data_IF_383236243173
#
_entry.id   IF_383236243173
#
_cell.length_a   1.000
_cell.length_b   1.000
_cell.length_c   1.000
_cell.angle_alpha   90.00
_cell.angle_beta   90.00
_cell.angle_gamma   90.00
#
_symmetry.space_group_name_H-M   'P 1'
#
loop_
_entity.id
_entity.type
_entity.pdbx_description
1 polymer ?
#
# COMPACT_ATOMS: atom_id res chain seq x y z
N UNK A 1 -30.60 -51.11 -9.35
CA UNK A 1 -30.18 -52.42 -8.92
C UNK A 1 -29.18 -52.62 -7.96
N UNK A 2 -29.31 -53.26 -7.48
CA UNK A 2 -29.05 -53.30 -5.60
C UNK A 2 -27.29 -53.88 -6.15
N UNK A 3 -26.49 -53.06 -6.09
CA UNK A 3 -25.18 -54.19 -5.50
C UNK A 3 -24.80 -55.18 -4.62
N UNK A 4 -25.06 -55.38 -3.98
CA UNK A 4 -25.57 -56.92 -3.27
C UNK A 4 -25.66 -57.89 -4.17
N UNK A 5 -26.33 -58.00 -4.67
CA UNK A 5 -26.78 -59.33 -5.62
C UNK A 5 -25.28 -59.90 -6.97
N UNK A 6 -24.51 -58.64 -6.82
CA UNK A 6 -23.23 -58.26 -7.76
C UNK A 6 -22.24 -59.73 -6.91
N UNK A 7 -21.87 -59.18 -5.95
CA UNK A 7 -20.78 -59.94 -5.28
C UNK A 7 -21.43 -61.43 -5.10
N UNK A 8 -22.76 -61.91 -4.93
CA UNK A 8 -22.94 -63.11 -4.64
C UNK A 8 -22.62 -64.18 -6.15
N UNK A 9 -22.59 -63.32 -6.94
CA UNK A 9 -22.15 -64.28 -8.28
C UNK A 9 -20.49 -64.05 -8.73
N UNK A 10 -19.50 -63.67 -7.89
CA UNK A 10 -18.19 -63.53 -8.19
C UNK A 10 -17.76 -64.47 -7.68
N UNK A 11 -18.32 -65.03 -6.00
CA UNK A 11 -17.94 -66.20 -5.18
C UNK A 11 -18.44 -67.61 -5.43
N UNK A 12 -19.05 -68.03 -6.28
CA UNK A 12 -19.40 -69.37 -6.62
C UNK A 12 -18.72 -70.07 -7.90
N UNK A 13 -17.33 -70.43 -7.86
CA UNK A 13 -16.81 -71.13 -8.34
C UNK A 13 -15.15 -71.93 -7.85
N UNK A 14 -15.69 -73.24 -7.24
CA UNK A 14 -14.21 -74.15 -7.45
C UNK A 14 -14.92 -75.70 -8.19
N UNK A 15 -14.11 -75.06 -9.43
CA UNK A 15 -13.87 -76.00 -10.10
C UNK A 15 -12.35 -75.78 -10.49
N UNK A 16 -11.48 -76.56 -10.62
CA UNK A 16 -10.10 -76.70 -10.78
C UNK A 16 -9.47 -76.84 -11.63
N UNK A 17 -9.96 -75.97 -12.77
CA UNK A 17 -9.26 -75.60 -14.16
C UNK A 17 -8.23 -74.99 -13.93
N UNK A 18 -7.09 -75.70 -14.20
CA UNK A 18 -5.83 -74.35 -14.51
C UNK A 18 -6.27 -74.29 -15.49
N UNK A 19 -5.24 -73.08 -15.76
CA UNK A 19 -5.02 -71.92 -17.09
C UNK A 19 -3.87 -72.71 -17.73
N UNK A 20 -4.84 -72.62 -19.45
CA UNK A 20 -4.46 -73.15 -20.42
C UNK A 20 -2.80 -72.06 -20.45
N UNK A 21 -2.02 -72.75 -20.96
CA UNK A 21 -0.74 -71.76 -21.40
C UNK A 21 -1.29 -70.27 -22.46
N UNK A 22 -2.37 -70.57 -23.32
CA UNK A 22 -2.51 -69.44 -23.94
C UNK A 22 -3.23 -68.75 -23.25
N UNK A 23 -4.17 -68.77 -22.33
CA UNK A 23 -5.07 -67.61 -21.38
C UNK A 23 -3.88 -66.95 -20.79
N UNK A 24 -2.66 -67.19 -20.25
CA UNK A 24 -2.10 -66.92 -19.54
C UNK A 24 -1.14 -66.08 -20.19
N UNK A 25 -0.86 -66.19 -21.54
CA UNK A 25 -0.18 -65.35 -22.72
C UNK A 25 -0.92 -64.44 -22.93
N UNK A 26 -2.51 -64.76 -23.19
CA UNK A 26 -3.33 -63.99 -23.99
C UNK A 26 -3.00 -62.41 -22.30
N UNK A 27 -3.43 -63.16 -21.13
CA UNK A 27 -4.05 -62.08 -19.86
C UNK A 27 -2.69 -61.21 -19.63
N UNK A 28 -0.75 -61.61 -19.55
CA UNK A 28 0.17 -61.27 -19.97
C UNK A 28 0.24 -60.12 -21.16
N UNK A 29 0.23 -59.73 -22.32
CA UNK A 29 -0.21 -59.44 -23.03
C UNK A 29 -0.89 -58.24 -22.77
N UNK A 30 -2.05 -58.56 -22.56
CA UNK A 30 -3.29 -57.15 -22.15
C UNK A 30 -2.80 -56.82 -20.93
N UNK A 31 -2.63 -57.31 -20.13
CA UNK A 31 -1.62 -56.49 -18.54
C UNK A 31 -0.85 -55.89 -19.21
N UNK A 32 -0.09 -55.92 -20.22
CA UNK A 32 1.30 -55.15 -20.64
C UNK A 32 1.13 -53.75 -21.25
N UNK A 33 -0.16 -54.36 -21.89
CA UNK A 33 -0.24 -52.92 -22.95
C UNK A 33 -0.85 -52.21 -21.64
N UNK A 34 -2.21 -52.59 -20.76
CA UNK A 34 -2.44 -51.29 -19.59
C UNK A 34 -2.02 -50.62 -19.12
N UNK A 35 -0.82 -51.66 -18.18
CA UNK A 35 0.04 -50.95 -17.78
C UNK A 35 1.22 -49.84 -18.61
N UNK A 36 1.49 -50.43 -19.72
CA UNK A 36 2.23 -49.58 -20.50
C UNK A 36 1.13 -47.93 -20.72
N UNK A 37 -0.07 -48.05 -20.72
CA UNK A 37 -0.55 -46.63 -21.19
C UNK A 37 -0.88 -46.07 -19.98
N UNK A 38 -1.10 -46.73 -18.85
CA UNK A 38 -1.04 -46.17 -17.12
C UNK A 38 0.21 -45.57 -17.23
N UNK A 39 1.46 -46.15 -17.46
CA UNK A 39 2.93 -45.96 -16.96
C UNK A 39 2.96 -44.46 -18.13
N UNK A 40 2.61 -44.36 -19.11
CA UNK A 40 2.47 -43.09 -19.88
C UNK A 40 1.67 -41.99 -19.32
N UNK A 41 0.69 -42.11 -18.57
CA UNK A 41 -0.04 -41.69 -18.33
C UNK A 41 0.53 -40.43 -17.39
N UNK A 42 0.81 -41.77 -16.16
CA UNK A 42 1.51 -40.92 -15.05
C UNK A 42 2.70 -40.31 -15.38
N UNK A 43 3.82 -40.44 -16.19
CA UNK A 43 4.47 -39.81 -16.62
C UNK A 43 4.30 -38.45 -17.52
N UNK A 44 3.19 -38.60 -18.02
CA UNK A 44 2.40 -36.69 -18.34
C UNK A 44 2.18 -36.37 -17.68
N UNK A 45 1.34 -36.50 -16.35
CA UNK A 45 0.90 -36.08 -15.45
C UNK A 45 1.92 -35.50 -14.43
N UNK A 46 3.19 -36.35 -14.00
CA UNK A 46 4.59 -35.83 -13.42
C UNK A 46 4.81 -34.82 -14.42
N UNK A 47 5.02 -34.88 -15.56
CA UNK A 47 5.78 -33.32 -16.56
C UNK A 47 4.79 -32.33 -16.21
N UNK A 48 3.48 -31.96 -16.29
CA UNK A 48 2.72 -31.00 -16.07
C UNK A 48 2.76 -30.62 -14.87
N UNK A 49 3.19 -31.52 -13.76
CA UNK A 49 3.03 -31.24 -12.47
C UNK A 49 4.22 -30.16 -12.51
N UNK A 50 5.24 -30.39 -12.33
CA UNK A 50 6.21 -29.72 -12.78
C UNK A 50 6.51 -28.81 -13.37
N UNK A 51 6.26 -28.58 -14.53
CA UNK A 51 5.84 -27.50 -15.19
C UNK A 51 5.18 -26.39 -14.52
N UNK A 52 3.81 -26.70 -14.04
CA UNK A 52 3.32 -25.93 -13.49
C UNK A 52 3.53 -25.61 -11.84
N UNK A 53 4.63 -26.58 -11.31
CA UNK A 53 5.02 -25.81 -9.78
C UNK A 53 6.37 -24.99 -10.16
N UNK A 54 6.84 -24.97 -11.74
CA UNK A 54 8.02 -24.14 -11.76
C UNK A 54 7.67 -22.96 -12.58
N UNK A 55 6.27 -22.90 -13.05
CA UNK A 55 5.57 -21.78 -13.25
C UNK A 55 5.04 -20.59 -12.27
N UNK A 56 4.59 -21.24 -11.17
CA UNK A 56 3.49 -20.71 -10.04
C UNK A 56 4.66 -19.91 -8.97
N UNK A 57 6.16 -20.88 -9.50
CA UNK A 57 7.23 -20.41 -8.37
C UNK A 57 7.93 -18.81 -9.58
N UNK A 58 7.95 -19.23 -10.58
CA UNK A 58 8.44 -17.91 -10.95
C UNK A 58 7.61 -16.94 -11.50
N UNK A 59 6.36 -16.82 -11.15
CA UNK A 59 5.03 -15.84 -10.85
C UNK A 59 5.22 -15.83 -9.68
N UNK A 60 5.33 -15.66 -8.63
CA UNK A 60 5.31 -15.33 -7.25
C UNK A 60 6.85 -14.64 -7.41
N UNK A 61 8.11 -14.61 -7.27
CA UNK A 61 9.49 -14.17 -7.57
C UNK A 61 9.14 -12.69 -8.33
N UNK A 62 8.42 -12.69 -9.60
CA UNK A 62 8.10 -11.62 -10.41
C UNK A 62 7.41 -10.48 -9.60
N UNK A 63 6.47 -11.20 -9.38
CA UNK A 63 5.47 -10.49 -8.54
C UNK A 63 5.99 -9.92 -7.06
N UNK A 64 6.69 -10.62 -6.31
CA UNK A 64 7.51 -10.08 -5.66
C UNK A 64 8.46 -8.95 -5.26
N UNK A 65 9.49 -8.86 -6.77
CA UNK A 65 10.08 -8.35 -7.28
C UNK A 65 9.64 -6.61 -7.39
N UNK A 66 7.94 -7.13 -8.81
CA UNK A 66 7.33 -5.81 -8.45
C UNK A 66 7.10 -4.90 -7.76
N UNK A 67 6.26 -5.69 -6.50
CA UNK A 67 5.90 -5.15 -5.43
C UNK A 67 6.71 -3.86 -4.97
N UNK A 68 8.44 -4.68 -5.06
CA UNK A 68 9.56 -4.11 -4.34
C UNK A 68 9.63 -2.93 -4.98
N UNK A 69 10.17 -3.47 -6.46
CA UNK A 69 10.05 -1.64 -7.11
C UNK A 69 9.40 -1.11 -7.25
N UNK A 70 7.95 -1.18 -7.45
CA UNK A 70 7.18 -0.24 -7.36
C UNK A 70 6.86 0.80 -6.48
N UNK A 71 7.22 0.26 -4.81
CA UNK A 71 7.52 0.71 -4.03
C UNK A 71 8.22 1.56 -3.93
N UNK A 72 9.71 1.26 -3.94
CA UNK A 72 10.89 2.21 -4.30
C UNK A 72 10.13 3.35 -5.37
N UNK A 73 9.95 2.93 -6.15
CA UNK A 73 8.91 4.14 -7.32
C UNK A 73 8.40 4.69 -6.53
N UNK A 74 6.78 4.39 -5.75
CA UNK A 74 6.13 5.73 -5.21
C UNK A 74 7.32 6.25 -4.25
N UNK A 75 8.04 5.81 -3.72
CA UNK A 75 9.25 6.71 -2.69
C UNK A 75 10.11 7.54 -3.50
N UNK A 76 10.12 7.72 -4.77
CA UNK A 76 11.12 8.72 -5.54
C UNK A 76 10.43 9.88 -5.56
N UNK A 77 11.09 10.77 -5.85
CA UNK A 77 10.44 11.94 -6.53
C UNK A 77 10.48 12.05 -7.92
N UNK A 78 11.46 11.66 -8.79
CA UNK A 78 11.55 11.26 -9.98
C UNK A 78 12.61 10.15 -10.64
N UNK A 79 11.67 9.76 -11.59
CA UNK A 79 12.64 8.84 -12.29
C UNK A 79 12.78 9.04 -13.92
N UNK A 80 14.60 8.40 -13.87
CA UNK A 80 15.10 8.78 -14.88
C UNK A 80 15.99 7.87 -15.94
N UNK A 81 15.47 7.88 -17.36
CA UNK A 81 15.59 6.80 -17.85
C UNK A 81 17.11 6.61 -18.54
N UNK A 82 18.02 6.83 -17.53
CA UNK A 82 19.39 6.40 -17.58
C UNK A 82 20.48 6.83 -15.99
N UNK A 83 21.22 6.17 -15.76
CA UNK A 83 22.19 6.48 -14.66
C UNK A 83 23.08 7.42 -14.84
N UNK A 84 22.72 8.26 -15.65
CA UNK A 84 23.67 9.71 -15.56
C UNK A 84 24.67 10.13 -14.36
N UNK A 85 23.04 10.80 -13.85
CA UNK A 85 22.81 11.21 -12.64
C UNK A 85 23.48 10.31 -11.24
N UNK A 86 23.64 8.38 -11.47
CA UNK A 86 23.67 8.30 -10.43
C UNK A 86 25.24 8.00 -10.21
N UNK A 87 25.57 9.27 -9.25
CA UNK A 87 27.10 9.05 -8.54
C UNK A 87 27.47 7.95 -7.85
N UNK A 88 28.97 7.08 -8.42
CA UNK A 88 29.34 6.06 -7.74
C UNK A 88 29.14 4.68 -8.20
N UNK A 89 27.52 5.05 -9.53
CA UNK A 89 27.36 3.56 -10.60
C UNK A 89 28.60 3.76 -11.55
N UNK A 90 28.69 2.21 -11.91
CA UNK A 90 29.49 1.94 -13.04
C UNK A 90 28.64 0.97 -14.10
N UNK A 91 28.19 1.83 -15.11
CA UNK A 91 27.13 1.07 -16.13
C UNK A 91 28.06 0.04 -16.77
N UNK A 92 29.45 -0.41 -17.04
CA UNK A 92 30.07 -1.09 -17.74
C UNK A 92 29.10 -3.00 -17.23
N UNK A 93 29.24 -3.65 -18.77
CA UNK A 93 28.47 -4.35 -18.62
C UNK A 93 27.32 -4.75 -17.84
N UNK A 94 26.43 -4.03 -17.25
CA UNK A 94 25.09 -3.27 -16.95
C UNK A 94 24.10 -2.75 -17.78
N UNK A 95 22.94 -3.20 -18.09
CA UNK A 95 22.09 -3.25 -18.71
C UNK A 95 20.85 -2.06 -18.00
N UNK A 96 21.33 -0.81 -18.03
CA UNK A 96 20.40 0.46 -17.27
C UNK A 96 18.75 -0.30 -17.98
N UNK A 97 17.99 0.27 -16.64
CA UNK A 97 16.57 -0.06 -16.99
C UNK A 97 15.96 1.63 -16.77
N UNK A 98 16.55 2.19 -14.97
CA UNK A 98 16.21 3.15 -14.57
C UNK A 98 16.85 3.79 -13.88
N UNK A 99 16.79 4.98 -13.11
CA UNK A 99 17.31 5.25 -11.91
C UNK A 99 16.36 6.47 -11.03
N UNK A 100 16.39 6.14 -9.91
CA UNK A 100 15.57 6.77 -8.95
C UNK A 100 16.00 7.66 -8.24
N UNK A 101 15.20 9.17 -8.36
CA UNK A 101 15.50 9.97 -6.88
C UNK A 101 14.86 9.78 -5.64
N UNK A 102 15.08 9.85 -4.96
CA UNK A 102 14.34 9.45 -3.40
C UNK A 102 14.76 10.14 -2.39
N UNK A 103 14.40 11.32 -1.89
CA UNK A 103 14.49 12.18 -1.21
C UNK A 103 14.99 11.77 -0.03
N UNK A 104 16.11 12.26 0.86
CA UNK A 104 16.50 11.78 2.15
C UNK A 104 17.49 11.20 1.81
N UNK A 105 18.01 10.31 0.67
CA UNK A 105 19.08 9.36 0.47
C UNK A 105 20.51 10.08 -0.25
N UNK A 106 21.54 9.85 0.69
CA UNK A 106 22.89 10.96 0.52
C UNK A 106 23.52 9.45 0.13
N UNK A 107 24.35 9.29 -0.76
CA UNK A 107 25.66 8.44 -1.18
C UNK A 107 26.65 8.32 -0.13
N UNK A 108 27.03 9.18 0.44
CA UNK A 108 28.51 9.86 1.25
C UNK A 108 28.08 10.64 2.28
N UNK A 109 27.04 10.81 2.99
CA UNK A 109 26.66 11.63 4.18
C UNK A 109 26.94 13.11 3.48
N UNK A 110 26.94 13.33 2.30
CA UNK A 110 26.99 14.86 1.85
C UNK A 110 26.02 15.05 0.88
N UNK A 111 24.67 16.03 1.48
CA UNK A 111 23.67 16.43 0.47
C UNK A 111 23.52 17.05 -0.71
N UNK A 112 25.24 17.20 -1.48
CA UNK A 112 25.14 17.24 -2.16
C UNK A 112 25.60 16.42 -3.71
N UNK A 113 25.51 15.37 -3.40
CA UNK A 113 25.65 14.26 -4.21
C UNK A 113 24.20 13.92 -4.30
N UNK A 114 23.50 13.63 -5.89
CA UNK A 114 22.63 13.61 -6.69
C UNK A 114 22.74 11.74 -6.40
N UNK A 115 22.26 10.86 -5.11
CA UNK A 115 21.86 9.38 -4.96
C UNK A 115 20.82 9.76 -6.22
N UNK A 116 21.11 8.36 -6.64
CA UNK A 116 20.17 7.20 -7.56
C UNK A 116 20.24 6.36 -6.97
N UNK A 117 18.95 5.57 -7.04
CA UNK A 117 19.27 3.85 -7.20
C UNK A 117 18.55 3.79 -8.05
N UNK A 118 19.98 2.81 -9.00
CA UNK A 118 19.39 2.76 -9.90
C UNK A 118 19.21 1.03 -10.27
N UNK A 119 17.96 0.73 -11.47
CA UNK A 119 17.30 -0.55 -11.61
C UNK A 119 18.48 -1.47 -13.12
N UNK A 120 18.91 -2.31 -13.14
CA UNK A 120 19.80 -2.93 -14.09
C UNK A 120 19.87 -4.31 -14.59
N UNK A 121 20.13 -4.67 -15.83
CA UNK A 121 19.95 -6.12 -15.74
C UNK A 121 22.02 -6.42 -15.92
N UNK A 122 22.29 -7.46 -15.58
CA UNK A 122 23.62 -8.32 -15.47
C UNK A 122 23.47 -9.61 -15.95
N UNK A 123 24.53 -10.02 -16.18
CA UNK A 123 24.38 -11.31 -16.57
C UNK A 123 24.84 -12.27 -15.48
N UNK A 124 24.08 -13.18 -14.81
CA UNK A 124 24.75 -13.93 -13.47
C UNK A 124 26.36 -14.20 -13.68
N UNK A 125 27.02 -13.74 -12.42
CA UNK A 125 28.21 -14.59 -12.17
C UNK A 125 28.44 -15.90 -12.13
N UNK A 126 29.52 -16.23 -12.99
CA UNK A 126 29.28 -17.90 -13.07
C UNK A 126 30.11 -18.41 -11.72
N UNK A 127 29.78 -18.37 -10.50
CA UNK A 127 29.79 -19.31 -9.54
C UNK A 127 28.59 -18.70 -8.37
N UNK A 128 27.74 -17.96 -9.06
CA UNK A 128 25.81 -17.46 -8.56
C UNK A 128 25.32 -18.31 -8.66
N UNK A 129 24.44 -18.25 -7.46
CA UNK A 129 23.00 -19.03 -7.46
C UNK A 129 22.19 -18.64 -8.27
N UNK A 130 22.25 -17.40 -8.53
CA UNK A 130 21.21 -16.73 -9.46
C UNK A 130 20.83 -17.20 -11.01
N UNK A 131 20.01 -17.90 -11.98
CA UNK A 131 19.78 -18.28 -12.89
C UNK A 131 19.90 -17.25 -14.31
N UNK A 132 20.73 -17.57 -15.06
CA UNK A 132 20.37 -16.96 -16.37
C UNK A 132 19.12 -17.39 -16.85
N UNK A 133 19.22 -16.43 -18.35
CA UNK A 133 19.71 -15.74 -19.17
C UNK A 133 20.19 -14.38 -18.68
N UNK A 134 19.59 -13.60 -17.68
CA UNK A 134 19.61 -12.00 -17.01
C UNK A 134 19.52 -12.06 -15.60
N UNK A 135 19.79 -11.38 -14.72
CA UNK A 135 18.89 -11.09 -13.89
C UNK A 135 18.70 -9.25 -13.02
N UNK A 136 18.22 -9.29 -12.61
CA UNK A 136 17.33 -7.73 -12.08
C UNK A 136 18.82 -7.54 -11.17
N UNK A 137 19.30 -6.77 -11.22
CA UNK A 137 19.98 -6.00 -9.90
C UNK A 137 19.47 -4.49 -9.67
N UNK A 138 19.53 -4.34 -8.32
CA UNK A 138 19.44 -2.80 -7.64
C UNK A 138 20.58 -2.25 -7.41
N UNK A 139 20.92 -1.20 -7.72
CA UNK A 139 22.04 -0.30 -6.87
C UNK A 139 21.68 0.56 -5.94
N UNK A 140 22.07 0.40 -5.02
CA UNK A 140 20.85 1.47 -3.70
C UNK A 140 21.96 1.01 -2.60
N UNK A 141 21.43 2.04 -1.64
CA UNK A 141 21.59 1.73 -0.19
C UNK A 141 20.98 0.74 0.31
N UNK A 142 21.61 -0.09 1.24
CA UNK A 142 20.62 -1.42 2.29
C UNK A 142 19.77 -0.65 2.60
N UNK A 143 18.55 -1.95 2.76
CA UNK A 143 17.45 -1.74 3.62
C UNK A 143 17.37 -2.46 4.73
N UNK A 144 16.85 -1.75 5.95
CA UNK A 144 16.89 -2.68 7.10
C UNK A 144 15.60 -3.70 6.90
N UNK A 145 15.54 -4.49 8.18
CA UNK A 145 14.15 -5.21 8.17
C UNK A 145 12.92 -4.04 8.30
N UNK A 146 13.01 -3.21 8.37
CA UNK A 146 11.63 -2.46 8.18
C UNK A 146 11.57 -1.98 6.87
N UNK A 147 12.77 -2.16 6.17
CA UNK A 147 11.92 -1.56 4.62
C UNK A 147 12.81 -0.04 4.43
N UNK A 148 13.30 0.46 5.50
CA UNK A 148 14.20 1.56 5.37
C UNK A 148 15.56 2.17 5.04
N UNK A 149 15.93 2.27 4.31
CA UNK A 149 17.37 3.08 4.04
C UNK A 149 18.71 3.10 4.91
N UNK A 150 19.08 2.59 5.43
CA UNK A 150 20.40 2.78 6.07
C UNK A 150 21.81 3.39 5.18
N UNK A 151 22.52 3.67 6.26
CA UNK A 151 23.45 4.57 5.90
C UNK A 151 24.80 3.79 5.86
N UNK A 152 24.93 2.71 5.21
CA UNK A 152 25.23 1.56 4.58
C UNK A 152 26.13 1.89 3.33
N UNK A 153 27.15 1.46 2.99
CA UNK A 153 28.02 1.71 1.42
C UNK A 153 27.07 0.88 0.78
N UNK A 154 26.62 1.83 -0.53
CA UNK A 154 25.81 0.90 -1.31
C UNK A 154 26.33 -0.20 -2.36
N UNK A 155 25.53 -1.03 -2.85
CA UNK A 155 25.88 -2.24 -3.34
C UNK A 155 24.87 -2.44 -4.11
N UNK A 156 25.22 -3.68 -5.01
CA UNK A 156 24.64 -4.04 -6.17
C UNK A 156 23.93 -5.43 -5.50
N UNK A 157 22.60 -5.23 -5.37
CA UNK A 157 22.02 -6.44 -4.98
C UNK A 157 20.96 -7.17 -6.10
N UNK A 158 21.48 -8.21 -6.12
CA UNK A 158 19.97 -9.01 -6.97
C UNK A 158 18.42 -9.26 -6.29
N UNK A 159 17.68 -9.57 -7.56
CA UNK A 159 16.19 -9.21 -6.75
C UNK A 159 15.45 -10.25 -7.63
N UNK A 160 15.54 -10.63 -8.83
CA UNK A 160 15.30 -11.78 -9.32
C UNK A 160 15.93 -12.17 -10.67
N UNK A 161 15.83 -13.39 -10.92
CA UNK A 161 16.85 -14.01 -12.11
C UNK A 161 15.83 -14.66 -12.95
N UNK A 162 16.32 -15.27 -13.94
CA UNK A 162 15.82 -16.08 -14.74
C UNK A 162 15.00 -14.74 -15.91
N UNK A 163 15.47 -13.84 -16.01
CA UNK A 163 14.85 -13.32 -17.04
C UNK A 163 15.49 -13.40 -18.20
N UNK A 164 14.61 -13.24 -19.16
CA UNK A 164 15.07 -13.67 -20.39
C UNK A 164 16.25 -12.42 -21.26
N UNK A 165 16.79 -12.89 -22.07
CA UNK A 165 17.68 -11.65 -22.63
C UNK A 165 17.02 -10.71 -23.38
N UNK A 166 16.43 -11.30 -24.50
CA UNK A 166 15.59 -10.45 -25.28
C UNK A 166 14.08 -10.46 -25.41
N UNK A 167 13.41 -9.93 -25.88
CA UNK A 167 12.01 -9.45 -26.22
C UNK A 167 11.83 -8.72 -26.97
N UNK A 168 10.24 -8.66 -27.88
CA UNK A 168 9.77 -7.77 -29.05
C UNK A 168 9.79 -6.25 -27.33
N UNK A 169 10.22 -5.27 -28.37
CA UNK A 169 9.95 -4.22 -27.64
C UNK A 169 8.74 -3.79 -27.14
N UNK A 170 7.99 -3.51 -26.06
CA UNK A 170 6.94 -2.78 -25.66
C UNK A 170 6.62 -1.41 -26.04
N UNK A 171 5.34 -1.23 -27.09
CA UNK A 171 4.97 -0.14 -26.96
C UNK A 171 4.89 1.07 -26.65
N UNK A 172 5.47 1.69 -26.29
CA UNK A 172 5.21 3.07 -25.20
C UNK A 172 4.45 4.10 -25.81
N UNK A 173 4.63 4.24 -27.21
CA UNK A 173 3.79 5.44 -27.49
C UNK A 173 4.60 6.82 -27.61
N UNK A 174 4.36 7.89 -28.03
CA UNK A 174 5.77 9.46 -28.38
C UNK A 174 5.64 10.02 -26.72
N UNK A 175 4.88 9.95 -26.01
CA UNK A 175 5.13 10.70 -24.87
C UNK A 175 5.86 9.50 -23.45
N UNK A 176 6.05 8.44 -23.96
CA UNK A 176 7.17 7.76 -23.11
C UNK A 176 8.42 7.24 -23.67
N UNK A 177 9.34 7.30 -22.56
CA UNK A 177 11.27 6.74 -23.29
C UNK A 177 11.16 5.28 -22.72
N UNK A 178 10.89 4.97 -23.85
CA UNK A 178 11.25 3.20 -24.18
C UNK A 178 13.13 2.93 -23.37
N UNK A 179 13.52 2.11 -22.05
CA UNK A 179 14.44 2.01 -21.38
C UNK A 179 14.23 0.46 -21.03
N UNK A 180 15.65 -0.09 -21.29
CA UNK A 180 16.71 0.32 -22.20
C UNK A 180 15.93 0.14 -23.72
N UNK A 181 16.59 1.20 -24.41
CA UNK A 181 16.33 1.88 -25.37
C UNK A 181 16.29 0.24 -26.63
N UNK A 182 15.46 0.32 -27.36
CA UNK A 182 14.92 -1.18 -28.40
C UNK A 182 16.52 -1.13 -29.33
N UNK A 183 17.02 -1.93 -29.68
CA UNK A 183 17.80 -2.09 -30.74
C UNK A 183 16.97 -3.35 -31.72
N UNK A 184 16.42 -2.10 -33.24
CA UNK A 184 15.75 -2.67 -33.71
C UNK A 184 13.80 -3.01 -33.46
N UNK A 185 13.82 -4.20 -33.16
CA UNK A 185 12.43 -4.85 -32.60
C UNK A 185 12.60 -5.20 -31.39
N UNK A 186 13.61 -5.47 -30.55
CA UNK A 186 14.00 -5.95 -30.01
C UNK A 186 14.48 -4.97 -28.26
N UNK A 187 14.01 -5.48 -27.02
CA UNK A 187 14.45 -4.36 -25.61
C UNK A 187 15.07 -6.04 -25.09
N UNK A 188 15.66 -5.51 -23.82
CA UNK A 188 15.95 -6.74 -22.74
C UNK A 188 14.47 -7.18 -21.88
N UNK A 189 13.96 -8.26 -21.28
CA UNK A 189 13.43 -9.04 -20.90
C UNK A 189 13.07 -8.07 -19.58
N UNK A 190 13.76 -7.07 -19.04
CA UNK A 190 13.25 -6.31 -17.88
C UNK A 190 13.35 -5.10 -19.15
N UNK A 191 12.13 -4.23 -18.87
CA UNK A 191 12.23 -3.08 -19.24
C UNK A 191 11.25 -1.96 -18.94
N UNK A 192 11.34 -0.58 -19.07
CA UNK A 192 10.09 0.47 -18.59
C UNK A 192 10.23 1.38 -19.76
N UNK A 193 8.89 1.80 -19.56
CA UNK A 193 8.70 2.82 -20.27
C UNK A 193 8.42 3.96 -19.88
N UNK A 194 8.82 4.92 -19.43
CA UNK A 194 8.86 6.27 -18.50
C UNK A 194 8.32 7.26 -19.45
N UNK A 195 6.92 8.01 -18.27
CA UNK A 195 5.95 9.34 -18.95
C UNK A 195 7.46 9.94 -18.98
N UNK A 196 7.35 11.38 -19.70
CA UNK A 196 7.84 12.51 -19.81
C UNK A 196 7.81 13.57 -18.86
N UNK A 197 6.72 13.17 -17.92
CA UNK A 197 6.44 13.92 -16.62
C UNK A 197 7.69 13.26 -15.45
N UNK A 198 8.47 12.16 -15.99
CA UNK A 198 9.20 11.37 -15.35
C UNK A 198 8.83 11.15 -14.12
N UNK A 199 7.30 10.95 -14.09
CA UNK A 199 6.80 10.49 -12.28
C UNK A 199 6.38 9.46 -12.70
N UNK A 200 5.26 8.68 -13.96
CA UNK A 200 5.17 7.91 -14.03
C UNK A 200 5.83 6.81 -15.06
N UNK A 201 5.91 5.62 -14.52
CA UNK A 201 6.47 4.53 -15.43
C UNK A 201 5.67 3.27 -15.59
N UNK A 202 5.50 2.68 -16.83
CA UNK A 202 5.06 1.28 -16.95
C UNK A 202 6.18 0.21 -16.89
N UNK A 203 5.94 -0.85 -15.81
CA UNK A 203 7.15 -1.68 -16.24
C UNK A 203 7.36 -2.82 -16.79
N UNK A 204 7.96 -3.88 -17.70
CA UNK A 204 7.52 -4.66 -18.25
C UNK A 204 9.31 -5.72 -17.85
N UNK A 205 8.41 -6.78 -16.79
CA UNK A 205 9.57 -8.37 -16.76
C UNK A 205 8.76 -9.40 -17.63
N UNK A 206 9.83 -9.91 -17.95
CA UNK A 206 9.75 -11.13 -18.76
C UNK A 206 10.93 -12.39 -18.21
N UNK A 207 10.24 -13.40 -17.24
CA UNK A 207 10.80 -14.18 -17.15
C UNK A 207 11.17 -15.55 -17.91
N UNK A 208 12.17 -16.23 -17.80
CA UNK A 208 12.13 -17.85 -18.66
C UNK A 208 11.81 -18.72 -17.72
N UNK A 209 10.92 -19.73 -18.21
CA UNK A 209 10.93 -20.64 -17.53
C UNK A 209 11.65 -21.70 -18.59
N UNK A 210 12.32 -22.74 -18.21
CA UNK A 210 12.69 -23.42 -18.70
C UNK A 210 12.57 -24.59 -17.90
N UNK A 211 11.65 -25.71 -18.35
CA UNK A 211 11.63 -26.75 -17.83
C UNK A 211 12.37 -27.71 -18.84
N UNK A 212 12.71 -29.11 -18.15
CA UNK A 212 13.79 -30.24 -18.68
C UNK A 212 12.89 -31.14 -19.85
N UNK A 213 11.70 -30.66 -20.14
CA UNK A 213 10.80 -31.87 -20.77
C UNK A 213 10.20 -30.64 -21.79
N UNK A 214 10.10 -29.79 -22.19
CA UNK A 214 9.13 -28.79 -23.39
C UNK A 214 10.14 -27.48 -23.55
N UNK A 215 11.52 -27.70 -23.11
CA UNK A 215 12.14 -26.26 -23.67
C UNK A 215 11.69 -24.77 -22.62
N UNK A 216 11.88 -23.59 -23.68
CA UNK A 216 12.46 -22.58 -22.96
C UNK A 216 10.54 -21.89 -23.04
N UNK A 217 9.95 -21.19 -21.95
CA UNK A 217 8.61 -20.34 -22.24
C UNK A 217 8.84 -19.33 -21.48
N UNK A 218 7.96 -18.24 -22.17
CA UNK A 218 7.96 -16.81 -21.19
C UNK A 218 6.82 -16.51 -20.49
N UNK A 219 6.80 -16.22 -19.37
CA UNK A 219 6.68 -15.69 -18.31
C UNK A 219 6.71 -13.92 -18.71
N UNK A 220 5.45 -13.26 -18.58
CA UNK A 220 5.29 -11.87 -18.81
C UNK A 220 4.82 -11.32 -17.74
N UNK A 221 4.80 -10.11 -17.41
CA UNK A 221 3.97 -9.25 -16.44
C UNK A 221 4.21 -8.05 -17.25
N UNK A 222 3.41 -6.78 -16.14
CA UNK A 222 3.18 -6.04 -16.81
C UNK A 222 2.67 -5.04 -15.30
N UNK A 223 3.15 -3.62 -15.04
CA UNK A 223 2.36 -2.82 -14.05
C UNK A 223 3.19 -1.24 -14.39
N UNK A 224 1.86 -0.76 -13.63
CA UNK A 224 1.98 0.62 -13.63
C UNK A 224 2.39 1.22 -13.02
N UNK A 225 3.19 2.18 -12.45
CA UNK A 225 3.63 2.94 -10.84
C UNK A 225 3.80 4.57 -11.34
N UNK A 226 3.52 5.27 -9.83
CA UNK A 226 4.00 6.81 -10.02
C UNK A 226 4.66 6.96 -8.75
N UNK A 227 5.70 7.66 -9.26
CA UNK A 227 6.74 9.01 -8.08
C UNK A 227 5.56 9.49 -7.65
N UNK A 228 5.74 9.46 -5.67
CA UNK A 228 4.67 10.56 -5.03
C UNK A 228 5.58 10.92 -4.33
N UNK A 229 6.99 11.02 -4.23
CA UNK A 229 7.65 11.79 -2.83
C UNK A 229 7.85 13.13 -3.32
N UNK A 230 7.80 13.93 -2.79
CA UNK A 230 7.93 15.58 -3.14
C UNK A 230 8.81 16.17 -2.36
N UNK A 231 9.38 16.69 -2.35
CA UNK A 231 10.90 17.88 -1.59
C UNK A 231 10.07 18.69 -0.71
N UNK A 232 9.75 18.76 0.46
CA UNK A 232 8.83 19.95 1.10
C UNK A 232 9.74 21.03 1.20
N UNK A 233 10.55 21.61 0.20
CA UNK A 233 11.49 22.95 0.08
C UNK A 233 10.46 23.63 -0.27
N UNK A 234 9.42 23.13 -1.19
CA UNK A 234 8.25 24.18 -1.80
C UNK A 234 7.38 24.79 -0.80
N UNK A 235 6.99 23.30 -0.18
CA UNK A 235 5.65 23.35 0.70
C UNK A 235 6.29 24.63 2.37
N UNK A 236 7.33 24.87 2.40
CA UNK A 236 7.54 25.94 2.99
C UNK A 236 7.54 27.38 2.62
N UNK A 237 7.59 27.13 1.68
CA UNK A 237 7.72 28.82 1.10
C UNK A 237 6.45 29.83 1.13
N UNK A 238 5.06 28.75 0.83
CA UNK A 238 3.61 28.98 0.78
C UNK A 238 2.59 29.07 1.43
N UNK A 239 2.66 28.96 3.30
CA UNK A 239 2.40 29.42 4.03
C UNK A 239 2.57 29.97 5.12
N UNK A 240 2.06 31.73 4.78
CA UNK A 240 2.14 32.73 6.17
C UNK A 240 1.74 31.92 7.37
N UNK A 241 2.03 32.29 8.55
CA UNK A 241 1.54 31.99 9.66
C UNK A 241 0.26 32.19 9.58
N UNK A 242 -0.66 30.69 9.80
CA UNK A 242 -2.06 30.55 10.10
C UNK A 242 -1.91 31.21 11.52
N UNK A 243 -3.13 32.27 11.61
CA UNK A 243 -3.72 32.82 12.96
C UNK A 243 -4.31 31.40 13.77
N UNK A 244 -4.07 31.35 14.90
CA UNK A 244 -4.60 30.00 15.61
C UNK A 244 -6.02 30.48 15.38
N UNK A 245 -6.96 28.94 15.35
CA UNK A 245 -8.59 29.44 15.75
C UNK A 245 -8.59 30.21 16.64
N UNK A 246 -9.95 30.81 17.47
CA UNK A 246 -10.19 31.05 18.61
C UNK A 246 -10.53 29.62 19.49
N UNK A 247 -9.99 30.22 20.84
CA UNK A 247 -10.33 28.45 22.14
C UNK A 247 -11.20 28.06 22.21
N UNK A 248 -11.57 27.31 22.43
CA UNK A 248 -12.83 26.56 22.81
C UNK A 248 -12.91 26.72 24.40
N UNK A 249 -13.83 27.29 24.43
CA UNK A 249 -14.70 27.63 25.74
C UNK A 249 -15.00 26.87 27.02
N UNK A 250 -14.29 26.24 27.34
CA UNK A 250 -14.68 25.41 28.88
C UNK A 250 -14.10 26.16 30.45
N UNK A 251 -14.96 26.04 30.91
CA UNK A 251 -14.88 26.62 32.46
C UNK A 251 -14.56 25.46 33.36
N UNK A 252 -12.96 25.70 33.96
CA UNK A 252 -12.76 24.55 34.64
C UNK A 252 -12.82 24.93 36.49
N UNK A 253 -12.83 24.72 37.30
CA UNK A 253 -12.68 24.98 38.74
C UNK A 253 -11.19 24.80 39.49
N UNK A 254 -10.23 25.62 39.61
CA UNK A 254 -9.84 25.07 40.79
C UNK A 254 -10.30 24.85 42.00
N UNK A 255 -9.77 23.83 43.25
CA UNK A 255 -9.98 23.41 43.71
C UNK A 255 -8.94 23.25 44.82
N UNK A 256 -9.01 24.31 45.55
CA UNK A 256 -7.98 24.29 47.14
C UNK A 256 -7.74 23.20 48.13
N UNK A 257 -6.93 22.48 48.16
CA UNK A 257 -7.11 21.56 49.61
C UNK A 257 -6.85 22.61 50.42
N UNK A 258 -7.84 21.75 51.34
CA UNK A 258 -8.79 22.17 52.78
C UNK A 258 -7.37 22.05 53.64
N UNK A 259 -5.93 22.09 53.56
CA UNK A 259 -4.81 21.50 54.31
C UNK A 259 -3.55 22.04 53.94
N UNK A 260 -3.28 23.49 53.42
CA UNK A 260 -2.48 24.61 53.25
C UNK A 260 -1.15 23.98 52.51
N UNK A 261 -1.77 22.63 51.45
CA UNK A 261 -0.60 22.46 50.50
C UNK A 261 -0.42 23.47 49.34
N UNK A 262 0.07 23.83 48.04
CA UNK A 262 0.62 24.16 47.09
C UNK A 262 -0.42 23.36 46.33
N UNK A 263 -1.15 24.48 45.20
CA UNK A 263 -2.36 23.78 44.40
C UNK A 263 -1.63 22.72 43.49
N UNK A 264 -1.49 21.43 43.58
CA UNK A 264 -1.49 20.44 42.49
C UNK A 264 -2.24 20.20 41.57
N UNK A 265 -2.12 20.29 40.52
CA UNK A 265 -3.23 19.83 39.39
C UNK A 265 -3.02 18.59 39.41
N UNK A 266 -4.51 18.39 39.54
CA UNK A 266 -5.11 17.07 39.67
C UNK A 266 -4.89 16.67 37.93
N UNK A 267 -3.97 15.71 37.29
CA UNK A 267 -3.80 15.58 36.68
C UNK A 267 -4.95 14.93 36.03
N UNK A 268 -5.92 15.40 34.88
CA UNK A 268 -7.34 14.58 34.63
C UNK A 268 -6.50 13.56 33.49
N UNK A 269 -6.10 12.80 33.46
CA UNK A 269 -6.06 11.77 32.25
C UNK A 269 -6.97 11.51 31.39
N UNK A 270 -8.08 12.34 30.92
CA UNK A 270 -9.12 12.08 30.26
C UNK A 270 -8.50 10.88 29.13
N UNK A 271 -8.86 9.58 29.25
CA UNK A 271 -8.96 8.94 28.17
C UNK A 271 -9.73 9.02 27.19
N UNK A 272 -9.78 9.00 26.43
CA UNK A 272 -10.97 8.73 25.02
C UNK A 272 -10.60 7.19 24.57
N UNK A 273 -11.33 6.75 25.75
CA UNK A 273 -11.96 5.19 25.60
C UNK A 273 -13.06 5.33 24.48
N UNK A 274 -12.24 4.89 23.14
CA UNK A 274 -13.66 4.76 22.25
C UNK A 274 -13.86 3.38 22.23
N UNK A 275 -15.12 3.07 22.86
CA UNK A 275 -15.56 1.92 23.28
C UNK A 275 -16.09 1.27 22.05
N UNK A 276 -15.63 0.48 21.70
CA UNK A 276 -15.19 -0.25 19.98
C UNK A 276 -16.60 -0.22 19.84
N UNK A 277 -17.98 -0.62 20.42
CA UNK A 277 -19.57 -0.78 20.26
C UNK A 277 -19.88 0.29 19.09
N UNK A 278 -19.36 1.51 19.26
CA UNK A 278 -19.87 2.91 18.51
C UNK A 278 -18.95 3.73 17.51
N UNK A 279 -18.07 3.11 16.99
CA UNK A 279 -17.24 3.53 15.35
C UNK A 279 -18.15 2.73 14.48
N UNK A 280 -18.81 3.69 13.96
CA UNK A 280 -19.47 3.41 12.77
C UNK A 280 -18.88 4.22 11.42
N UNK A 281 -18.07 3.27 10.82
CA UNK A 281 -17.02 3.30 9.60
C UNK A 281 -18.05 3.96 8.25
N UNK A 282 -18.53 5.15 8.02
CA UNK A 282 -19.28 5.10 7.07
C UNK A 282 -18.54 5.08 5.36
N UNK A 283 -18.41 3.82 5.09
CA UNK A 283 -17.53 3.59 4.22
C UNK A 283 -18.27 3.63 2.55
N UNK A 284 -18.36 4.26 1.72
CA UNK A 284 -18.96 3.64 0.42
C UNK A 284 -18.33 2.61 -0.86
N UNK A 285 -18.66 1.45 -0.83
CA UNK A 285 -17.79 0.36 -1.70
C UNK A 285 -18.09 -1.75 -0.79
N UNK A 286 -19.03 -2.51 -1.49
CA UNK A 286 -18.49 -3.49 -0.92
C UNK A 286 -17.51 -3.84 -0.48
N UNK A 287 -16.86 -4.13 0.93
CA UNK A 287 -15.83 -4.67 1.51
C UNK A 287 -16.27 -4.80 3.11
N UNK A 288 -16.40 -5.47 3.10
CA UNK A 288 -16.75 -6.59 4.55
C UNK A 288 -16.67 -5.47 6.03
N UNK A 289 -17.37 -5.46 6.50
CA UNK A 289 -17.65 -5.16 8.16
C UNK A 289 -16.74 -6.07 8.76
N UNK A 290 -15.61 -5.49 9.17
CA UNK A 290 -15.11 -6.08 10.33
C UNK A 290 -14.81 -5.57 11.30
N UNK A 291 -15.47 -5.09 12.88
CA UNK A 291 -15.49 -4.31 13.92
C UNK A 291 -13.94 -4.26 13.93
N UNK A 292 -13.53 -3.04 14.66
CA UNK A 292 -12.28 -3.24 15.03
C UNK A 292 -11.70 -3.58 17.05
N UNK A 293 -11.06 -4.94 16.75
CA UNK A 293 -11.39 -5.33 17.99
C UNK A 293 -10.26 -4.89 19.18
N UNK A 294 -9.97 -3.59 19.33
CA UNK A 294 -8.78 -2.88 20.36
C UNK A 294 -9.53 -1.19 20.39
N UNK A 295 -9.42 -1.43 21.98
CA UNK A 295 -9.21 -0.24 22.47
C UNK A 295 -8.02 0.73 21.57
N UNK A 296 -8.43 1.94 21.02
CA UNK A 296 -7.91 2.90 20.63
C UNK A 296 -7.94 3.87 21.24
N UNK A 297 -6.22 4.18 21.98
CA UNK A 297 -6.28 5.39 23.10
C UNK A 297 -5.56 6.68 22.51
N UNK A 298 -6.79 7.27 22.74
CA UNK A 298 -5.92 9.00 21.89
C UNK A 298 -5.77 9.69 23.26
N UNK A 299 -4.32 10.01 23.18
CA UNK A 299 -4.01 10.77 24.49
C UNK A 299 -3.78 12.51 24.61
N UNK A 300 -4.90 13.03 24.74
CA UNK A 300 -4.78 14.82 24.82
C UNK A 300 -3.74 15.03 26.15
N UNK A 301 -2.83 15.87 25.81
CA UNK A 301 -1.57 16.62 26.32
C UNK A 301 -2.20 17.97 26.39
N UNK A 302 -2.56 18.38 27.97
CA UNK A 302 -2.77 19.85 27.79
C UNK A 302 -1.22 20.63 28.26
N UNK A 303 -1.31 22.01 28.25
CA UNK A 303 0.29 22.47 28.75
C UNK A 303 -0.32 23.34 30.42
N UNK A 304 0.51 23.00 30.92
CA UNK A 304 -0.15 23.09 32.59
C UNK A 304 -0.52 24.70 33.05
N UNK A 305 -1.54 24.77 33.39
CA UNK A 305 -2.81 25.94 33.84
C UNK A 305 -1.72 26.40 34.66
N UNK A 306 -1.27 27.48 34.77
CA UNK A 306 -0.62 27.99 35.87
C UNK A 306 -1.55 28.81 36.89
N UNK A 307 -2.00 28.31 38.37
CA UNK A 307 -3.01 29.04 39.38
C UNK A 307 -2.78 29.35 40.60
N UNK A 308 -1.36 30.23 40.45
CA UNK A 308 -0.65 30.35 41.08
C UNK A 308 -1.38 31.96 41.46
N UNK A 309 -1.66 32.72 40.81
CA UNK A 309 -2.09 33.80 40.69
C UNK A 309 -2.98 34.90 40.76
N UNK A 310 -4.19 33.81 41.51
CA UNK A 310 -5.21 34.98 42.09
C UNK A 310 -6.29 34.48 43.11
N UNK A 311 -6.51 35.53 44.16
CA UNK A 311 -7.17 34.88 45.43
C UNK A 311 -8.82 34.90 45.24
N UNK A 312 -8.95 34.72 43.42
CA UNK A 312 -10.77 35.10 43.58
C UNK A 312 -11.24 33.75 43.30
N UNK A 313 -11.74 33.18 43.60
CA UNK A 313 -12.89 31.63 43.79
C UNK A 313 -13.50 31.21 42.11
N UNK A 314 -13.62 32.80 41.16
CA UNK A 314 -13.86 32.14 40.19
C UNK A 314 -13.07 33.32 38.60
N UNK A 315 -12.23 32.50 38.42
CA UNK A 315 -12.19 32.81 36.79
C UNK A 315 -12.07 31.80 35.81
N UNK A 316 -12.99 32.40 34.69
CA UNK A 316 -12.96 32.05 33.28
C UNK A 316 -11.38 31.47 32.64
N UNK A 317 -10.49 30.38 33.10
CA UNK A 317 -9.28 30.33 32.06
C UNK A 317 -9.45 30.24 30.74
N UNK A 318 -9.69 30.69 29.65
CA UNK A 318 -9.79 30.64 28.74
C UNK A 318 -8.42 29.33 28.28
N UNK A 319 -8.48 28.35 27.68
CA UNK A 319 -7.76 27.72 27.02
C UNK A 319 -6.59 28.00 26.27
N UNK A 320 -5.43 27.78 26.71
CA UNK A 320 -4.86 28.01 25.58
C UNK A 320 -4.32 26.82 24.85
N UNK A 321 -4.88 26.72 23.60
CA UNK A 321 -4.15 25.81 22.69
C UNK A 321 -4.82 24.23 23.04
N UNK A 322 -5.84 23.33 23.22
CA UNK A 322 -5.94 21.92 23.43
C UNK A 322 -5.37 21.89 21.74
N UNK A 323 -4.10 20.99 21.75
CA UNK A 323 -3.46 20.40 20.66
C UNK A 323 -4.18 18.84 20.65
N UNK A 324 -5.04 18.44 19.72
CA UNK A 324 -5.26 17.12 19.20
C UNK A 324 -4.75 16.61 18.73
N UNK A 325 -3.17 16.07 19.66
CA UNK A 325 -1.92 15.38 18.80
C UNK A 325 -2.47 13.69 18.45
N UNK A 326 -2.72 13.71 17.27
CA UNK A 326 -2.99 12.14 17.25
C UNK A 326 -2.19 11.59 17.11
N UNK A 327 -1.12 10.71 17.75
CA UNK A 327 0.30 10.82 17.81
C UNK A 327 0.64 9.36 16.98
N UNK A 328 -0.70 8.40 16.59
CA UNK A 328 -0.88 7.71 15.96
C UNK A 328 -2.34 6.87 15.75
N UNK A 329 -2.96 6.30 14.68
CA UNK A 329 -4.21 5.66 14.43
C UNK A 329 -3.58 4.40 13.80
N UNK A 330 -3.62 3.51 15.54
CA UNK A 330 -2.67 2.25 15.50
C UNK A 330 -4.10 1.47 15.45
N UNK A 331 -4.15 0.94 13.66
CA UNK A 331 -5.17 -0.33 13.87
C UNK A 331 -4.55 -1.47 14.30
N UNK A 332 -4.75 -2.34 15.07
CA UNK A 332 -4.60 -3.67 15.02
C UNK A 332 -4.38 -4.51 13.20
N UNK A 333 -3.52 -5.03 12.84
CA UNK A 333 -3.74 -5.98 11.35
C UNK A 333 -5.33 -6.41 10.95
N UNK A 334 -5.96 -5.70 10.63
CA UNK A 334 -7.37 -6.17 9.61
C UNK A 334 -6.40 -6.92 8.93
N UNK A 335 -6.74 -8.68 8.79
CA UNK A 335 -6.94 -9.41 8.00
C UNK A 335 -7.69 -9.51 7.07
N UNK A 336 -8.74 -9.10 6.08
CA UNK A 336 -9.50 -9.62 5.58
C UNK A 336 -8.87 -11.06 5.04
N UNK A 337 -10.10 -12.20 4.76
CA UNK A 337 -9.94 -12.97 4.18
C UNK A 337 -8.69 -13.45 2.58
N UNK A 338 -8.65 -12.19 2.00
CA UNK A 338 -7.94 -11.95 0.96
C UNK A 338 -6.62 -11.31 1.50
N UNK A 339 -6.15 -11.51 2.79
CA UNK A 339 -4.50 -11.35 3.17
C UNK A 339 -3.51 -9.89 2.99
N UNK A 340 -4.11 -9.17 2.54
CA UNK A 340 -4.20 -7.56 2.44
C UNK A 340 -3.62 -7.01 3.59
N UNK A 341 -2.29 -6.41 4.02
CA UNK A 341 -2.24 -5.11 5.15
C UNK A 341 -2.27 -3.98 4.64
N UNK A 342 -2.79 -2.75 5.38
CA UNK A 342 -2.19 -1.57 5.49
C UNK A 342 -1.39 -1.05 6.11
N UNK A 343 -0.39 -0.06 5.17
CA UNK A 343 0.90 0.41 6.14
C UNK A 343 0.21 1.23 6.98
N UNK A 344 1.67 1.23 8.09
CA UNK A 344 1.60 2.38 9.19
C UNK A 344 1.25 3.70 7.98
N UNK A 345 0.21 4.31 9.15
CA UNK A 345 0.21 5.99 8.68
C UNK A 345 1.18 6.52 9.70
N UNK A 346 1.98 6.89 9.15
CA UNK A 346 3.06 8.23 9.96
C UNK A 346 2.27 9.40 10.50
N UNK A 347 2.39 9.49 11.51
CA UNK A 347 2.25 10.85 12.97
C UNK A 347 1.60 11.71 12.26
N UNK A 348 0.77 11.99 12.29
CA UNK A 348 -0.27 13.61 11.26
C UNK A 348 0.41 15.08 11.96
N UNK A 349 0.87 15.56 11.08
CA UNK A 349 0.99 17.16 11.38
C UNK A 349 -0.33 18.01 11.35
N UNK A 350 -0.58 18.54 12.31
CA UNK A 350 -2.02 19.29 12.82
C UNK A 350 -1.93 20.27 11.44
N UNK A 351 -0.96 20.78 10.78
CA UNK A 351 -1.07 21.93 9.53
C UNK A 351 -1.32 21.33 8.23
N UNK A 352 -2.22 20.27 8.26
CA UNK A 352 -1.80 19.34 7.09
C UNK A 352 -3.41 19.35 6.54
N UNK A 353 -3.58 20.52 5.31
CA UNK A 353 -5.14 20.46 4.57
C UNK A 353 -5.68 18.93 4.27
N UNK A 354 -5.13 17.72 4.89
CA UNK A 354 -6.04 16.48 5.09
C UNK A 354 -6.77 15.78 5.21
N UNK A 355 -7.32 16.77 6.46
CA UNK A 355 -8.20 16.23 7.84
C UNK A 355 -9.11 17.06 8.03
N UNK A 356 -10.34 17.10 7.89
CA UNK A 356 -11.10 18.30 8.38
C UNK A 356 -12.31 17.37 9.38
N UNK A 357 -12.22 18.25 10.12
CA UNK A 357 -13.08 18.00 11.21
C UNK A 357 -14.23 18.77 11.45
N UNK A 358 -15.79 18.33 11.65
CA UNK A 358 -16.73 18.54 11.40
C UNK A 358 -17.61 18.33 13.22
N UNK A 359 -17.74 19.71 13.55
CA UNK A 359 -18.77 19.52 15.04
C UNK A 359 -19.87 20.27 14.66
N UNK A 360 -20.85 20.04 15.53
CA UNK A 360 -22.15 20.16 15.50
C UNK A 360 -22.28 21.42 15.34
N UNK A 361 -23.28 22.01 14.59
CA UNK A 361 -23.30 24.18 14.32
C UNK A 361 -22.05 24.71 14.27
N UNK A 362 -21.13 24.18 14.60
CA UNK A 362 -19.67 25.24 14.54
C UNK A 362 -18.88 25.04 12.98
N UNK A 363 -18.59 24.23 12.09
CA UNK A 363 -18.15 23.67 10.93
C UNK A 363 -19.14 23.84 9.94
N UNK A 364 -18.57 24.50 8.88
CA UNK A 364 -19.50 24.51 7.40
C UNK A 364 -18.73 23.52 6.23
N UNK A 365 -19.13 22.73 6.02
CA UNK A 365 -18.85 21.58 5.21
C UNK A 365 -17.67 22.80 4.08
N UNK A 366 -16.95 22.59 3.58
CA UNK A 366 -16.19 22.98 2.56
C UNK A 366 -16.82 22.87 1.13
N UNK A 367 -16.55 24.00 0.55
CA UNK A 367 -17.24 24.43 -0.69
C UNK A 367 -18.12 23.37 -1.80
N UNK A 368 -19.62 23.83 -2.42
CA UNK A 368 -20.24 23.29 -2.95
C UNK A 368 -20.39 22.96 -4.52
N UNK A 369 -18.96 22.69 -5.03
CA UNK A 369 -18.53 22.19 -6.27
C UNK A 369 -18.91 20.81 -6.47
N UNK A 370 -19.89 20.44 -7.44
CA UNK A 370 -20.01 18.89 -8.17
C UNK A 370 -19.08 18.86 -9.39
N UNK A 371 -17.92 17.86 -8.83
CA UNK A 371 -16.83 17.63 -9.71
C UNK A 371 -17.18 16.51 -10.66
N UNK A 372 -17.69 16.44 -11.70
CA UNK A 372 -17.96 15.66 -12.58
C UNK A 372 -19.23 14.63 -12.26
N UNK A 373 -19.98 15.16 -11.48
CA UNK A 373 -21.18 14.31 -11.68
C UNK A 373 -21.15 13.62 -9.53
N UNK A 374 -20.10 13.67 -9.47
CA UNK A 374 -19.60 13.06 -7.91
C UNK A 374 -21.00 14.48 -7.03
N UNK A 375 -21.27 13.78 -5.83
CA UNK A 375 -22.31 14.25 -4.55
C UNK A 375 -20.96 14.95 -3.60
N UNK A 376 -21.04 16.41 -3.51
CA UNK A 376 -20.47 16.81 -2.73
C UNK A 376 -20.23 16.26 -1.10
N UNK A 377 -19.56 16.64 -0.22
CA UNK A 377 -19.28 16.14 1.07
C UNK A 377 -20.86 16.55 1.52
N UNK A 378 -21.74 17.55 1.37
CA UNK A 378 -22.34 17.58 2.22
C UNK A 378 -23.60 16.72 1.66
N UNK A 379 -23.77 16.58 0.36
CA UNK A 379 -24.66 15.66 -0.31
C UNK A 379 -24.66 13.98 0.18
N UNK A 380 -23.54 13.77 -0.02
CA UNK A 380 -23.40 12.68 0.62
C UNK A 380 -23.61 12.25 2.10
N UNK A 381 -23.03 13.09 2.96
CA UNK A 381 -23.80 13.39 4.57
C UNK A 381 -25.13 13.18 4.34
N UNK A 382 -26.14 13.95 3.57
CA UNK A 382 -27.67 14.14 3.74
C UNK A 382 -28.15 12.97 3.00
N UNK A 383 -27.46 11.64 2.13
CA UNK A 383 -27.71 10.86 1.66
C UNK A 383 -27.15 9.49 3.06
N UNK A 384 -26.84 9.64 3.78
CA UNK A 384 -26.47 8.99 4.67
C UNK A 384 -27.34 9.28 6.17
N UNK A 385 -27.98 10.48 5.94
CA UNK A 385 -28.73 10.94 6.88
C UNK A 385 -28.37 11.52 8.03
N UNK A 386 -27.17 12.56 7.95
CA UNK A 386 -27.22 13.38 8.42
C UNK A 386 -27.91 14.81 8.21
N UNK A 387 -28.69 15.52 9.33
CA UNK A 387 -29.06 16.30 9.14
C UNK A 387 -28.41 17.97 9.40
N UNK A 388 -28.70 19.13 8.48
CA UNK A 388 -27.80 20.17 8.82
C UNK A 388 -29.22 21.44 9.09
N UNK A 389 -27.96 22.35 9.75
CA UNK A 389 -29.23 23.21 10.08
C UNK A 389 -29.78 24.20 8.63
N UNK A 390 -31.39 24.46 9.46
CA UNK A 390 -31.96 24.82 8.04
C UNK A 390 -31.39 26.34 7.87
N UNK A 391 -30.75 26.93 7.98
CA UNK A 391 -29.88 28.37 7.48
C UNK A 391 -29.34 27.97 6.19
N UNK A 392 -29.84 28.88 5.26
CA UNK A 392 -29.76 28.09 3.95
C UNK A 392 -28.51 28.70 3.17
N UNK A 393 -27.62 29.49 4.38
CA UNK A 393 -26.16 30.15 4.28
C UNK A 393 -25.22 29.41 4.96
N UNK A 394 -25.52 28.41 5.73
CA UNK A 394 -24.65 28.20 6.77
C UNK A 394 -23.89 26.78 6.93
N UNK A 395 -24.04 25.66 5.80
CA UNK A 395 -23.48 24.64 5.71
C UNK A 395 -23.18 23.90 6.83
N UNK A 396 -23.85 24.07 7.84
CA UNK A 396 -23.36 23.52 9.41
C UNK A 396 -24.27 22.30 9.50
N UNK A 397 -23.55 21.05 9.87
CA UNK A 397 -24.35 20.15 10.40
C UNK A 397 -24.36 20.22 11.30
N UNK A 398 -25.83 19.33 11.77
CA UNK A 398 -26.33 18.84 12.89
C UNK A 398 -25.61 17.71 13.62
N UNK A 399 -25.09 17.42 14.12
CA UNK A 399 -24.32 16.13 15.23
C UNK A 399 -24.94 16.28 16.66
N UNK A 400 -24.89 15.53 17.51
CA UNK A 400 -25.67 15.16 18.75
C UNK A 400 -24.29 15.56 18.96
N UNK A 401 -24.46 16.03 20.43
CA UNK A 401 -23.31 17.01 20.87
C UNK A 401 -21.90 16.42 21.45
N UNK A 402 -22.19 14.84 21.69
CA UNK A 402 -21.11 13.85 21.51
C UNK A 402 -20.62 13.13 20.43
N UNK A 403 -20.68 13.42 19.23
CA UNK A 403 -20.51 13.13 17.89
C UNK A 403 -19.61 14.17 17.45
N UNK A 404 -18.81 13.86 16.32
CA UNK A 404 -17.64 14.26 15.80
C UNK A 404 -17.23 13.57 14.58
N UNK A 405 -17.38 14.45 13.11
CA UNK A 405 -17.06 13.44 12.03
C UNK A 405 -15.50 13.77 11.53
N UNK A 406 -14.33 12.95 10.98
CA UNK A 406 -13.38 13.01 10.53
C UNK A 406 -13.16 12.43 9.44
N UNK A 407 -13.02 14.25 8.36
CA UNK A 407 -12.70 13.22 7.05
C UNK A 407 -11.48 13.37 6.66
N UNK A 408 -10.80 12.49 5.91
CA UNK A 408 -9.22 12.20 5.29
C UNK A 408 -9.44 12.34 3.96
N UNK A 409 -8.93 13.36 3.27
CA UNK A 409 -8.98 13.66 1.88
C UNK A 409 -7.84 12.62 0.87
N UNK A 410 -8.36 12.05 0.62
CA UNK A 410 -7.49 10.44 -0.06
C UNK A 410 -7.11 10.96 -1.55
N UNK A 411 -6.10 12.04 -1.80
CA UNK A 411 -5.47 12.39 -2.74
C UNK A 411 -5.91 13.34 -4.00
N UNK A 412 -5.49 14.14 -3.77
CA UNK A 412 -4.99 15.42 -4.70
C UNK A 412 -4.20 16.46 -3.94
N UNK A 413 -2.61 16.30 -4.74
CA UNK A 413 -1.50 17.41 -4.09
C UNK A 413 -1.49 18.28 -5.83
N UNK A 414 -2.49 18.17 -6.29
CA UNK A 414 -1.84 18.84 -8.12
C UNK A 414 -2.22 20.53 -7.62
N UNK A 415 -1.18 21.25 -7.35
CA UNK A 415 -1.22 22.94 -6.98
C UNK A 415 -1.09 23.21 -8.63
N UNK A 416 -0.67 22.38 -9.69
CA UNK A 416 -0.68 23.03 -11.20
C UNK A 416 -0.39 22.24 -11.84
N UNK A 417 -1.73 21.97 -12.88
CA UNK A 417 -1.74 21.12 -14.17
C UNK A 417 -2.93 22.97 -14.96
N UNK A 418 -1.84 23.20 -16.17
CA UNK A 418 -2.07 25.12 -16.81
C UNK A 418 -2.95 24.65 -17.87
N UNK A 419 -4.20 24.51 -17.44
CA UNK A 419 -5.82 25.66 -17.22
C UNK A 419 -6.46 26.27 -16.75
N UNK A 420 -7.03 27.60 -16.98
CA UNK A 420 -7.80 28.48 -16.16
C UNK A 420 -8.38 27.36 -15.35
N UNK A 421 -8.03 27.35 -14.11
CA UNK A 421 -8.29 27.21 -12.96
C UNK A 421 -9.62 26.67 -12.78
N UNK A 422 -10.15 25.04 -12.43
CA UNK A 422 -11.39 24.75 -11.69
C UNK A 422 -10.98 24.87 -10.06
N UNK A 423 -10.90 25.20 -9.56
CA UNK A 423 -10.72 25.22 -8.01
C UNK A 423 -11.25 23.76 -7.55
N UNK A 424 -9.99 22.90 -7.03
CA UNK A 424 -10.18 21.89 -6.02
C UNK A 424 -11.34 21.91 -5.70
N UNK A 425 -11.99 20.81 -5.98
CA UNK A 425 -13.76 20.90 -5.13
C UNK A 425 -13.80 20.39 -3.45
N UNK A 426 -12.70 20.49 -3.13
CA UNK A 426 -12.36 19.79 -1.66
C UNK A 426 -13.16 18.65 -1.15
N UNK A 427 -13.43 18.21 -0.29
CA UNK A 427 -13.86 16.96 0.14
C UNK A 427 -14.87 16.49 -0.83
N UNK A 428 -14.61 15.48 -1.09
CA UNK A 428 -15.63 14.60 -2.01
C UNK A 428 -15.97 12.43 -1.26
N UNK A 429 -16.62 12.24 -2.27
CA UNK A 429 -17.25 10.77 -2.28
C UNK A 429 -15.99 9.83 -1.96
N UNK A 430 -14.49 10.48 -2.62
CA UNK A 430 -13.57 9.40 -2.62
C UNK A 430 -13.01 9.49 -1.04
N UNK A 431 -13.44 10.32 -0.30
CA UNK A 431 -12.44 10.36 0.86
C UNK A 431 -13.46 9.41 2.15
N UNK A 432 -12.25 9.30 2.90
CA UNK A 432 -12.85 8.21 4.09
C UNK A 432 -13.19 9.47 5.39
N UNK A 433 -14.64 8.72 5.64
CA UNK A 433 -15.16 9.32 6.74
C UNK A 433 -15.40 8.42 8.09
N UNK A 434 -14.83 9.42 8.92
CA UNK A 434 -15.13 8.52 10.49
C UNK A 434 -15.74 8.98 11.45
N UNK A 435 -17.14 8.58 11.64
CA UNK A 435 -17.75 9.07 12.88
C UNK A 435 -17.33 9.12 13.98
N UNK A 436 -17.52 9.90 15.00
CA UNK A 436 -16.36 9.48 16.32
C UNK A 436 -17.87 9.91 17.50
N UNK A 437 -18.34 8.71 17.96
CA UNK A 437 -19.47 9.35 19.29
C UNK A 437 -17.96 8.92 19.73
N UNK A 438 -18.40 10.53 21.45
CA UNK A 438 -17.08 10.22 22.31
C UNK A 438 -18.58 9.98 23.81
N UNK A 439 -17.88 9.71 24.76
CA UNK A 439 -19.08 9.78 25.45
C UNK A 439 -18.16 11.29 26.83
N UNK A 440 -19.07 11.71 27.19
CA UNK A 440 -18.76 13.11 28.28
C UNK A 440 -18.29 11.79 29.30
N UNK A 441 -16.67 12.33 29.81
CA UNK A 441 -16.61 11.80 30.77
C UNK A 441 -17.19 13.38 31.55
N UNK A 442 -18.37 13.02 32.76
CA UNK A 442 -18.23 13.54 33.93
C UNK A 442 -17.52 14.03 35.00
#
# INVERSE_FOLDING_TARGET
MPIRNLLKVFLKQKNNAGFTLTELLIGAAIASVVVGAAGFGLLQIMKTSQKGSVQSEKRSEIARAYDFISDEIRRAELIEPNATNATGFTSTGKTVVFALKIPGIDNDGNATTQARVVYYLKDPESNSVWKGPKVVYRWGPPLNDSGNYTSATWQDRPLVDGIVANITAPNCGTSWTLTPSASGSTTSGFAACIASDAKTAKLFINGDIVTSSEGSSIYQADTKTVARADTDAEIKAGFGPMNPPSPLGGKFKCQKPTGGGSPTLVNVNTTLQLDNETAETLSSGQFASSQPTSNQTVKVASAPVDCTASDSPFQSVTPVNVEIQLTEVSGSRVKTENGFTYPNVAPINPSNSKILVLHNGFDTTPYNIQFDGQKTLKEYLIDKGFEFYPDPNSNKIKLNYNQLILAFEIGQNDPQIGTPAIPNPGFDYQDNLVLVNYKNLN
#
